data_IF_798861998842
#
_entry.id   IF_798861998842
#
_cell.length_a   1.000
_cell.length_b   1.000
_cell.length_c   1.000
_cell.angle_alpha   90.00
_cell.angle_beta   90.00
_cell.angle_gamma   90.00
#
_symmetry.space_group_name_H-M   'P 1'
#
loop_
_entity.id
_entity.type
_entity.pdbx_description
1 polymer ?
#
# COMPACT_ATOMS: atom_id res chain seq x y z
N UNK A 1 -97.70 -123.29 -0.33
CA UNK A 1 -97.91 -124.84 0.00
C UNK A 1 -98.99 -124.40 1.28
N UNK A 2 -99.98 -124.96 1.11
CA UNK A 2 -100.89 -124.89 2.33
C UNK A 2 -100.91 -125.54 3.44
N UNK A 3 -100.76 -125.28 4.45
CA UNK A 3 -101.31 -126.09 6.21
C UNK A 3 -102.07 -125.12 6.38
N UNK A 4 -103.35 -125.46 6.38
CA UNK A 4 -104.52 -125.41 7.64
C UNK A 4 -104.08 -125.96 9.17
N UNK A 5 -104.01 -124.69 9.72
CA UNK A 5 -104.23 -126.09 11.47
C UNK A 5 -105.79 -124.92 12.10
N UNK A 6 -106.76 -125.56 11.68
CA UNK A 6 -107.33 -125.54 13.14
C UNK A 6 -107.84 -124.35 14.06
N UNK A 7 -108.97 -123.76 14.09
CA UNK A 7 -109.63 -123.64 15.30
C UNK A 7 -109.77 -124.46 16.04
N UNK A 8 -109.32 -124.50 17.20
CA UNK A 8 -109.52 -125.14 18.78
C UNK A 8 -109.99 -123.88 19.18
N UNK A 9 -111.67 -124.13 19.94
CA UNK A 9 -112.37 -123.51 21.01
C UNK A 9 -111.38 -124.59 22.01
N UNK A 10 -111.19 -123.78 23.13
CA UNK A 10 -110.99 -124.13 24.74
C UNK A 10 -111.16 -122.94 25.14
N UNK A 11 -112.12 -122.90 26.45
CA UNK A 11 -112.28 -121.01 27.25
C UNK A 11 -110.84 -121.32 28.51
N UNK A 12 -110.45 -120.43 28.69
CA UNK A 12 -109.49 -120.43 30.02
C UNK A 12 -107.95 -119.59 29.84
N UNK A 13 -107.66 -118.47 29.28
CA UNK A 13 -107.12 -118.38 30.59
C UNK A 13 -106.90 -116.27 29.87
N UNK A 14 -107.46 -115.94 31.28
CA UNK A 14 -107.42 -114.28 31.05
C UNK A 14 -106.08 -113.60 31.04
N UNK A 15 -105.35 -112.85 30.42
CA UNK A 15 -104.11 -111.75 30.30
C UNK A 15 -104.78 -110.74 30.04
N UNK A 16 -104.32 -109.84 31.23
CA UNK A 16 -105.07 -108.85 31.37
C UNK A 16 -104.71 -107.41 30.74
N UNK A 17 -105.44 -106.90 30.28
CA UNK A 17 -105.33 -105.75 28.86
C UNK A 17 -104.72 -104.93 29.50
N UNK A 18 -104.51 -104.35 31.04
CA UNK A 18 -103.73 -103.84 31.68
C UNK A 18 -101.97 -103.81 31.48
N UNK A 19 -101.67 -105.36 31.46
CA UNK A 19 -100.23 -105.43 31.88
C UNK A 19 -99.61 -105.18 30.28
N UNK A 20 -100.39 -105.68 29.13
CA UNK A 20 -100.18 -105.31 27.59
C UNK A 20 -99.69 -103.71 27.37
N UNK A 21 -101.21 -102.86 27.80
CA UNK A 21 -101.19 -101.73 28.39
C UNK A 21 -100.10 -100.85 28.98
N UNK A 22 -99.52 -101.56 30.52
CA UNK A 22 -98.45 -100.82 30.91
C UNK A 22 -97.41 -101.17 30.46
N UNK A 23 -97.02 -102.25 29.71
CA UNK A 23 -95.80 -102.73 28.49
C UNK A 23 -95.53 -101.93 27.89
N UNK A 24 -96.29 -101.49 27.20
CA UNK A 24 -96.73 -100.74 25.54
C UNK A 24 -96.29 -99.35 26.26
N UNK A 25 -97.14 -98.74 27.18
CA UNK A 25 -96.64 -97.22 27.94
C UNK A 25 -95.13 -96.85 28.97
N UNK A 26 -94.64 -98.35 29.29
CA UNK A 26 -93.37 -98.03 29.42
C UNK A 26 -92.46 -98.21 28.46
N UNK A 27 -92.67 -98.89 27.48
CA UNK A 27 -91.76 -98.82 26.66
C UNK A 27 -91.54 -97.35 26.01
N UNK A 28 -92.79 -97.24 25.91
CA UNK A 28 -93.12 -95.84 24.70
C UNK A 28 -92.44 -94.64 25.81
N UNK A 29 -92.61 -95.03 26.97
CA UNK A 29 -91.99 -93.54 27.61
C UNK A 29 -90.42 -93.55 27.92
N UNK A 30 -90.30 -95.11 28.01
CA UNK A 30 -88.76 -95.15 27.79
C UNK A 30 -87.97 -95.05 26.61
N UNK A 31 -88.38 -95.28 25.48
CA UNK A 31 -88.07 -94.93 24.29
C UNK A 31 -87.68 -93.59 23.67
N UNK A 32 -89.23 -92.86 24.34
CA UNK A 32 -89.53 -91.05 24.21
C UNK A 32 -88.47 -90.71 25.32
N UNK A 33 -88.16 -91.19 25.96
CA UNK A 33 -87.01 -90.67 27.22
C UNK A 33 -85.60 -90.71 26.39
N UNK A 34 -85.19 -92.36 25.70
CA UNK A 34 -84.18 -92.36 25.40
C UNK A 34 -84.14 -91.60 23.89
N UNK A 35 -85.04 -91.50 22.96
CA UNK A 35 -85.02 -89.96 22.13
C UNK A 35 -84.66 -89.51 22.67
N UNK A 36 -85.28 -88.82 23.49
CA UNK A 36 -84.82 -87.62 24.16
C UNK A 36 -83.33 -87.31 24.62
N UNK A 37 -82.92 -88.27 25.46
CA UNK A 37 -81.62 -87.96 25.56
C UNK A 37 -80.62 -88.01 24.92
N UNK A 38 -80.51 -89.22 23.80
CA UNK A 38 -79.84 -89.14 22.83
C UNK A 38 -79.81 -87.86 22.14
N UNK A 39 -81.46 -87.11 21.49
CA UNK A 39 -81.26 -85.83 21.04
C UNK A 39 -80.87 -84.38 21.69
N UNK A 40 -80.99 -85.00 23.11
CA UNK A 40 -80.63 -83.72 23.84
C UNK A 40 -79.04 -83.87 23.91
N UNK A 41 -78.40 -84.87 24.31
CA UNK A 41 -76.87 -84.76 24.06
C UNK A 41 -76.17 -84.92 22.74
N UNK A 42 -76.38 -85.27 21.80
CA UNK A 42 -76.43 -84.67 20.38
C UNK A 42 -76.36 -83.37 20.06
N UNK A 43 -77.60 -82.63 20.94
CA UNK A 43 -77.68 -81.71 20.63
C UNK A 43 -76.50 -80.23 21.46
N UNK A 44 -76.71 -81.11 22.92
CA UNK A 44 -75.12 -80.69 23.59
C UNK A 44 -74.20 -80.62 23.32
N UNK A 45 -73.84 -81.87 22.58
CA UNK A 45 -72.66 -81.94 21.54
C UNK A 45 -72.26 -81.29 20.37
N UNK A 46 -73.65 -80.58 20.00
CA UNK A 46 -73.19 -79.58 18.90
C UNK A 46 -73.05 -78.66 19.20
N UNK A 47 -73.99 -77.78 20.23
CA UNK A 47 -73.82 -76.86 20.76
C UNK A 47 -71.93 -76.59 21.43
N UNK A 48 -71.84 -77.60 22.02
CA UNK A 48 -70.11 -77.47 22.85
C UNK A 48 -69.51 -77.00 21.22
N UNK A 49 -69.57 -77.87 20.25
CA UNK A 49 -68.68 -77.87 19.09
C UNK A 49 -68.99 -76.45 18.72
N UNK A 50 -70.21 -76.04 17.80
CA UNK A 50 -70.54 -74.37 17.89
C UNK A 50 -69.54 -73.29 18.60
N UNK A 51 -69.82 -73.70 19.92
CA UNK A 51 -69.51 -72.60 20.89
C UNK A 51 -67.37 -72.55 20.60
N UNK A 52 -67.18 -73.67 21.06
CA UNK A 52 -65.78 -73.98 20.82
C UNK A 52 -65.06 -72.92 19.48
N UNK A 53 -66.14 -73.55 17.79
CA UNK A 53 -65.72 -72.94 17.10
C UNK A 53 -65.42 -71.42 17.02
N UNK A 54 -66.74 -71.04 17.43
CA UNK A 54 -66.91 -69.91 17.49
C UNK A 54 -66.36 -69.15 18.43
N UNK A 55 -65.93 -69.17 19.77
CA UNK A 55 -64.46 -69.32 20.48
C UNK A 55 -63.02 -68.66 19.71
N UNK A 56 -63.02 -70.24 18.64
CA UNK A 56 -61.50 -70.09 18.23
C UNK A 56 -61.84 -68.89 17.58
N UNK A 57 -63.08 -68.94 16.42
CA UNK A 57 -62.86 -68.23 15.14
C UNK A 57 -63.08 -66.77 15.74
N UNK A 58 -63.44 -66.16 16.98
CA UNK A 58 -63.25 -65.30 17.81
C UNK A 58 -61.60 -64.85 18.05
N UNK A 59 -60.73 -66.05 18.47
CA UNK A 59 -59.78 -65.85 18.98
C UNK A 59 -58.48 -65.93 17.52
N UNK A 60 -58.80 -66.37 16.95
CA UNK A 60 -58.67 -65.95 15.60
C UNK A 60 -58.41 -64.89 15.14
N UNK A 61 -59.87 -64.32 14.82
CA UNK A 61 -60.09 -62.94 14.44
C UNK A 61 -59.37 -61.74 15.13
N UNK A 62 -58.96 -61.97 16.56
CA UNK A 62 -58.40 -61.19 17.44
C UNK A 62 -56.64 -61.04 16.74
N UNK A 63 -56.45 -62.66 17.20
CA UNK A 63 -54.85 -62.47 16.67
C UNK A 63 -54.55 -62.12 15.25
N UNK A 64 -55.64 -61.99 14.08
CA UNK A 64 -55.59 -61.02 12.99
C UNK A 64 -55.49 -59.93 12.79
N UNK A 65 -56.52 -59.50 13.94
CA UNK A 65 -56.50 -57.58 14.14
C UNK A 65 -55.19 -57.48 14.54
N UNK A 66 -54.47 -57.90 15.57
CA UNK A 66 -53.39 -57.99 16.49
C UNK A 66 -52.01 -57.35 15.33
N UNK A 67 -52.05 -59.07 14.09
CA UNK A 67 -50.92 -58.75 13.32
C UNK A 67 -51.18 -57.75 11.82
N UNK A 68 -52.78 -57.24 11.92
CA UNK A 68 -52.56 -56.25 10.69
C UNK A 68 -52.20 -55.00 11.59
N UNK A 69 -52.98 -54.67 12.80
CA UNK A 69 -52.54 -53.11 13.35
C UNK A 69 -50.71 -53.43 13.56
N UNK A 70 -50.56 -54.30 13.70
CA UNK A 70 -49.07 -54.20 13.22
C UNK A 70 -47.81 -53.85 12.42
N UNK A 71 -48.75 -54.69 11.39
CA UNK A 71 -47.94 -54.39 10.09
C UNK A 71 -48.72 -53.16 9.76
N UNK A 72 -49.67 -52.56 9.56
CA UNK A 72 -50.11 -50.87 9.81
C UNK A 72 -48.99 -50.07 10.06
N UNK A 73 -48.84 -50.38 11.89
CA UNK A 73 -48.00 -49.64 12.17
C UNK A 73 -46.20 -49.71 11.69
N UNK A 74 -46.05 -50.77 11.18
CA UNK A 74 -44.47 -50.91 11.01
C UNK A 74 -44.67 -50.14 9.24
N UNK A 75 -45.42 -50.49 8.23
CA UNK A 75 -45.89 -49.52 7.38
C UNK A 75 -45.73 -48.17 7.16
N UNK A 76 -46.33 -47.82 8.18
CA UNK A 76 -46.69 -46.30 8.57
C UNK A 76 -45.12 -45.63 8.46
N UNK A 77 -44.86 -45.94 9.90
CA UNK A 77 -42.94 -46.05 9.87
C UNK A 77 -42.17 -46.12 8.98
N UNK A 78 -42.14 -47.42 8.09
CA UNK A 78 -41.29 -47.03 7.22
C UNK A 78 -41.37 -45.84 6.09
N UNK A 79 -42.83 -45.84 5.55
CA UNK A 79 -43.12 -44.51 4.81
C UNK A 79 -42.50 -43.15 5.40
N UNK A 80 -42.76 -42.78 6.97
CA UNK A 80 -41.87 -42.00 7.20
C UNK A 80 -40.32 -41.84 7.21
N UNK A 81 -40.11 -42.44 7.41
CA UNK A 81 -38.64 -42.96 7.32
C UNK A 81 -38.15 -42.88 5.73
N UNK A 82 -38.98 -43.14 4.85
CA UNK A 82 -38.75 -42.94 3.32
C UNK A 82 -38.84 -41.66 2.98
N UNK A 83 -39.83 -40.78 3.61
CA UNK A 83 -39.89 -39.58 3.36
C UNK A 83 -38.89 -38.56 3.99
N UNK A 84 -38.69 -38.94 5.10
CA UNK A 84 -37.76 -38.32 5.93
C UNK A 84 -35.93 -37.98 4.87
N UNK A 85 -35.95 -39.38 4.65
CA UNK A 85 -34.67 -40.00 3.70
C UNK A 85 -34.89 -38.95 2.36
N UNK A 86 -35.75 -38.95 1.37
CA UNK A 86 -36.21 -38.23 0.61
C UNK A 86 -35.58 -36.74 0.88
N UNK A 87 -36.14 -36.28 1.81
CA UNK A 87 -36.27 -34.85 2.73
C UNK A 87 -35.13 -34.61 2.36
N UNK A 88 -34.31 -35.25 3.15
CA UNK A 88 -32.12 -35.14 3.75
C UNK A 88 -31.89 -35.46 2.30
N UNK A 89 -32.45 -36.26 1.25
CA UNK A 89 -31.81 -36.45 0.11
C UNK A 89 -32.04 -34.74 -0.74
N UNK A 90 -33.08 -34.61 -1.12
CA UNK A 90 -33.17 -33.30 -1.65
C UNK A 90 -32.52 -31.75 -1.42
N UNK A 91 -32.21 -31.98 0.14
CA UNK A 91 -31.54 -30.99 0.85
C UNK A 91 -29.72 -31.17 0.43
N UNK A 92 -29.05 -32.24 0.53
CA UNK A 92 -27.95 -32.35 -0.01
C UNK A 92 -27.65 -32.32 -1.45
N UNK A 93 -28.64 -32.63 -2.63
CA UNK A 93 -28.87 -32.10 -3.33
C UNK A 93 -28.53 -30.58 -4.08
N UNK A 94 -29.59 -29.97 -3.27
CA UNK A 94 -29.53 -28.56 -3.30
C UNK A 94 -28.26 -27.93 -2.61
N UNK A 95 -27.76 -28.55 -1.88
CA UNK A 95 -25.96 -28.04 -1.15
C UNK A 95 -25.51 -28.39 -2.72
N UNK A 96 -24.81 -29.36 -2.67
CA UNK A 96 -24.07 -30.31 -3.53
C UNK A 96 -24.39 -29.02 -5.47
N UNK A 97 -25.41 -28.60 -5.77
CA UNK A 97 -25.68 -27.25 -6.52
C UNK A 97 -25.02 -26.88 -6.26
N UNK A 98 -24.68 -25.65 -5.06
CA UNK A 98 -24.31 -24.72 -4.70
C UNK A 98 -22.85 -24.93 -4.34
N UNK A 99 -22.49 -26.16 -4.51
CA UNK A 99 -21.17 -25.85 -4.11
C UNK A 99 -20.48 -25.82 -5.24
N UNK A 100 -21.39 -26.85 -6.66
CA UNK A 100 -20.79 -26.93 -8.14
C UNK A 100 -20.69 -25.85 -8.44
N UNK A 101 -21.90 -24.58 -7.99
CA UNK A 101 -21.79 -23.26 -9.04
C UNK A 101 -20.64 -22.51 -7.81
N UNK A 102 -20.56 -22.75 -7.04
CA UNK A 102 -19.04 -21.63 -6.52
C UNK A 102 -17.78 -22.12 -6.72
N UNK A 103 -17.59 -23.45 -6.73
CA UNK A 103 -16.55 -23.87 -7.86
C UNK A 103 -16.52 -23.73 -8.77
N UNK A 104 -17.40 -23.66 -10.00
CA UNK A 104 -17.36 -22.95 -10.86
C UNK A 104 -16.44 -21.47 -11.49
N UNK A 105 -17.51 -20.73 -11.01
CA UNK A 105 -17.18 -19.29 -10.25
C UNK A 105 -15.20 -19.24 -9.77
N UNK A 106 -14.68 -20.07 -9.05
CA UNK A 106 -13.68 -20.09 -8.30
C UNK A 106 -12.65 -20.48 -9.39
N UNK A 107 -13.20 -21.39 -10.51
CA UNK A 107 -12.22 -21.73 -11.41
C UNK A 107 -12.41 -20.96 -12.09
N UNK A 108 -13.13 -20.25 -12.54
CA UNK A 108 -12.93 -19.09 -13.51
C UNK A 108 -12.02 -17.97 -13.35
N UNK A 109 -12.50 -18.00 -11.69
CA UNK A 109 -11.14 -16.54 -11.05
C UNK A 109 -9.98 -17.38 -10.99
N UNK A 110 -9.85 -18.43 -11.12
CA UNK A 110 -8.06 -19.21 -10.91
C UNK A 110 -7.92 -19.17 -12.31
N UNK A 111 -8.48 -19.41 -13.58
CA UNK A 111 -7.64 -19.25 -14.82
C UNK A 111 -7.61 -17.56 -15.26
N UNK A 112 -8.97 -16.52 -14.74
CA UNK A 112 -8.42 -15.40 -14.59
C UNK A 112 -7.11 -14.88 -13.92
N UNK A 113 -6.55 -15.48 -13.01
CA UNK A 113 -5.52 -15.09 -12.35
C UNK A 113 -4.07 -15.27 -12.83
N UNK A 114 -4.62 -16.92 -13.95
CA UNK A 114 -3.36 -17.46 -14.02
C UNK A 114 -3.03 -16.65 -15.65
N UNK A 115 -4.07 -16.39 -16.23
CA UNK A 115 -3.91 -15.39 -17.32
C UNK A 115 -2.92 -14.12 -16.90
N UNK A 116 -3.12 -13.36 -16.00
CA UNK A 116 -2.32 -12.62 -15.23
C UNK A 116 -1.46 -12.29 -14.98
N UNK A 117 -1.00 -13.51 -14.44
CA UNK A 117 0.00 -13.91 -14.04
C UNK A 117 1.32 -14.34 -14.89
N UNK A 118 0.71 -14.48 -16.01
CA UNK A 118 1.65 -15.04 -17.43
C UNK A 118 2.05 -13.62 -18.08
N UNK A 119 0.95 -12.73 -18.50
CA UNK A 119 1.20 -11.71 -18.90
C UNK A 119 1.89 -10.78 -17.66
N UNK A 120 2.09 -10.56 -16.75
CA UNK A 120 3.26 -9.83 -15.91
C UNK A 120 4.60 -10.14 -15.72
N UNK A 121 4.60 -11.79 -15.53
CA UNK A 121 5.89 -12.70 -16.02
C UNK A 121 6.46 -12.07 -17.41
N UNK A 122 5.54 -12.09 -18.42
CA UNK A 122 6.16 -11.55 -19.92
C UNK A 122 6.69 -10.47 -20.20
N UNK A 123 5.94 -9.35 -19.01
CA UNK A 123 6.22 -7.83 -18.81
C UNK A 123 7.26 -7.36 -17.90
N UNK A 124 7.65 -8.52 -17.10
CA UNK A 124 9.06 -8.45 -16.22
C UNK A 124 10.13 -9.40 -17.00
N UNK A 125 9.85 -9.66 -17.89
CA UNK A 125 11.09 -10.12 -18.54
C UNK A 125 11.45 -9.58 -19.73
N UNK A 126 10.43 -8.57 -20.59
CA UNK A 126 10.95 -7.82 -21.17
C UNK A 126 11.69 -6.50 -20.79
N UNK A 127 11.23 -5.96 -19.61
CA UNK A 127 11.58 -4.92 -18.54
C UNK A 127 13.30 -5.19 -18.57
N UNK A 128 13.29 -6.15 -17.68
CA UNK A 128 14.26 -7.17 -17.08
C UNK A 128 15.42 -6.93 -18.54
N UNK A 129 15.38 -7.19 -19.53
CA UNK A 129 15.75 -6.98 -20.79
C UNK A 129 16.18 -5.83 -21.75
N UNK A 130 15.28 -4.90 -21.28
CA UNK A 130 15.48 -3.40 -21.86
C UNK A 130 16.91 -2.58 -20.32
N UNK A 131 16.25 -2.63 -19.12
CA UNK A 131 17.38 -3.13 -17.91
C UNK A 131 19.04 -3.28 -18.18
N UNK A 132 18.67 -4.33 -18.85
CA UNK A 132 20.18 -5.01 -19.02
C UNK A 132 20.66 -4.25 -20.65
N UNK A 133 19.70 -4.18 -21.49
CA UNK A 133 20.56 -2.86 -22.07
C UNK A 133 20.90 -1.79 -22.19
N UNK A 134 19.87 -1.01 -21.03
CA UNK A 134 20.75 0.30 -20.90
C UNK A 134 21.90 0.09 -19.86
N UNK A 135 22.10 -0.43 -19.23
CA UNK A 135 22.94 -0.88 -18.30
C UNK A 135 24.43 -0.99 -19.05
N UNK A 136 24.02 -1.72 -20.43
CA UNK A 136 25.18 -1.69 -21.45
C UNK A 136 25.86 -0.77 -22.09
N UNK A 137 24.07 0.11 -22.27
CA UNK A 137 24.92 1.85 -22.81
C UNK A 137 26.03 2.35 -21.88
N UNK A 138 25.39 2.36 -20.40
CA UNK A 138 25.74 2.94 -19.57
C UNK A 138 27.10 2.66 -18.89
N UNK A 139 27.57 1.11 -18.90
CA UNK A 139 28.67 0.43 -18.75
C UNK A 139 29.77 0.86 -20.25
N UNK A 140 29.24 0.97 -21.22
CA UNK A 140 30.02 1.63 -22.44
C UNK A 140 30.61 3.17 -22.04
N UNK A 141 29.58 4.09 -21.81
CA UNK A 141 29.49 5.54 -21.85
C UNK A 141 30.44 5.94 -20.70
N UNK A 142 30.49 4.90 -19.88
CA UNK A 142 31.86 5.30 -18.62
C UNK A 142 32.81 4.87 -18.88
N UNK A 143 33.78 3.51 -19.59
CA UNK A 143 34.47 3.39 -20.15
C UNK A 143 34.82 4.54 -21.09
N UNK A 144 33.97 4.94 -22.29
CA UNK A 144 34.53 6.03 -23.22
C UNK A 144 34.70 7.39 -22.28
N UNK A 145 33.88 7.83 -21.28
CA UNK A 145 34.76 8.75 -20.52
C UNK A 145 35.69 8.61 -19.83
N UNK A 146 35.90 7.17 -18.92
CA UNK A 146 37.41 7.23 -18.28
C UNK A 146 37.93 7.21 -19.14
N UNK A 147 38.43 6.97 -20.47
CA UNK A 147 39.44 6.90 -21.78
C UNK A 147 39.07 8.85 -22.13
N UNK A 148 38.49 9.26 -21.83
CA UNK A 148 38.63 11.09 -22.15
C UNK A 148 39.14 11.47 -21.11
N UNK A 149 39.14 11.17 -19.28
CA UNK A 149 39.34 11.81 -18.69
C UNK A 149 40.69 11.55 -18.74
N UNK A 150 41.02 10.61 -18.29
CA UNK A 150 42.74 9.85 -18.60
C UNK A 150 43.45 10.86 -19.59
N UNK A 151 42.73 11.40 -20.26
CA UNK A 151 43.58 11.90 -21.93
C UNK A 151 43.38 13.50 -21.81
N UNK A 152 42.31 14.31 -20.74
CA UNK A 152 42.33 15.10 -20.41
C UNK A 152 43.47 15.25 -19.38
N UNK A 153 43.46 14.47 -17.99
CA UNK A 153 44.65 14.65 -17.10
C UNK A 153 45.96 14.72 -18.00
N UNK A 154 46.42 14.23 -19.01
CA UNK A 154 47.87 14.06 -19.61
C UNK A 154 47.56 15.44 -19.91
N UNK A 155 46.79 15.89 -20.63
CA UNK A 155 47.02 17.33 -21.29
C UNK A 155 46.72 18.42 -20.45
N UNK A 156 46.16 18.20 -18.94
CA UNK A 156 46.20 18.93 -18.05
C UNK A 156 48.33 18.98 -17.37
N UNK A 157 48.63 17.74 -17.40
CA UNK A 157 49.56 17.77 -16.89
C UNK A 157 50.60 18.54 -17.58
N UNK A 158 50.96 18.39 -18.87
CA UNK A 158 51.54 19.30 -19.88
C UNK A 158 51.36 20.54 -19.70
N UNK A 159 50.10 21.28 -19.48
CA UNK A 159 50.08 22.86 -19.48
C UNK A 159 49.93 22.96 -18.10
N UNK A 160 50.01 22.44 -16.97
CA UNK A 160 50.27 22.78 -15.55
C UNK A 160 52.57 22.75 -15.75
N UNK A 161 52.87 22.12 -16.56
CA UNK A 161 54.29 21.98 -16.81
C UNK A 161 54.98 23.14 -17.20
N UNK A 162 54.22 23.68 -18.48
CA UNK A 162 54.20 24.92 -19.35
C UNK A 162 53.89 25.84 -18.35
N UNK A 163 53.06 26.20 -17.57
CA UNK A 163 52.24 27.30 -16.67
C UNK A 163 53.73 27.04 -15.74
N UNK A 164 54.23 26.08 -15.36
CA UNK A 164 55.21 26.39 -14.00
C UNK A 164 56.62 26.86 -14.82
N UNK A 165 56.68 26.59 -16.12
CA UNK A 165 57.84 26.80 -16.64
C UNK A 165 57.49 28.47 -17.15
N UNK A 166 56.85 28.71 -17.34
CA UNK A 166 56.13 30.38 -17.84
C UNK A 166 56.39 31.41 -16.65
N UNK A 167 55.65 30.94 -15.70
CA UNK A 167 55.76 31.11 -13.95
C UNK A 167 57.21 31.57 -13.69
N UNK A 168 58.32 30.41 -13.96
CA UNK A 168 59.46 30.35 -13.94
C UNK A 168 60.64 31.98 -14.73
N UNK A 169 59.82 31.80 -15.84
CA UNK A 169 60.27 33.12 -16.95
C UNK A 169 59.89 34.40 -16.57
N UNK A 170 58.40 34.64 -16.37
CA UNK A 170 58.01 35.54 -15.66
C UNK A 170 59.00 35.68 -13.92
N UNK A 171 59.12 35.15 -13.14
CA UNK A 171 60.13 35.25 -12.27
C UNK A 171 61.12 35.97 -12.25
N UNK A 172 61.86 35.55 -13.55
CA UNK A 172 63.27 35.76 -13.75
C UNK A 172 63.04 37.59 -14.59
N UNK A 173 61.97 37.82 -15.20
CA UNK A 173 61.96 38.80 -15.96
C UNK A 173 61.28 40.02 -14.88
N UNK A 174 60.78 39.41 -13.72
CA UNK A 174 60.51 40.09 -12.64
C UNK A 174 61.49 40.58 -11.45
N UNK A 175 62.63 39.75 -11.53
CA UNK A 175 64.04 40.05 -10.80
C UNK A 175 64.54 41.06 -11.81
N UNK A 176 64.25 40.93 -13.00
CA UNK A 176 65.30 41.74 -14.03
C UNK A 176 64.65 43.25 -13.74
N UNK A 177 63.23 43.22 -13.72
CA UNK A 177 62.61 44.70 -13.89
C UNK A 177 62.98 45.25 -12.50
N UNK A 178 63.15 44.13 -10.83
CA UNK A 178 63.22 44.89 -9.78
C UNK A 178 64.45 45.56 -9.85
N UNK A 179 65.81 44.59 -10.48
CA UNK A 179 66.71 45.22 -10.67
C UNK A 179 66.77 46.17 -11.16
N UNK A 180 66.39 46.76 -11.94
CA UNK A 180 66.19 47.88 -12.93
C UNK A 180 65.41 49.27 -12.45
N UNK A 181 63.67 48.37 -11.83
CA UNK A 181 63.45 49.63 -10.34
C UNK A 181 64.40 49.35 -9.42
N UNK A 182 65.46 48.79 -8.76
CA UNK A 182 66.23 48.67 -8.07
C UNK A 182 67.54 49.97 -8.23
N UNK A 183 67.73 50.37 -9.52
CA UNK A 183 68.48 50.86 -10.38
C UNK A 183 67.89 52.40 -10.25
N UNK A 184 66.70 52.19 -10.40
CA UNK A 184 65.09 53.57 -10.47
C UNK A 184 64.94 53.91 -8.88
N UNK A 185 65.14 53.15 -7.97
CA UNK A 185 64.45 53.18 -6.71
C UNK A 185 65.19 53.09 -5.81
N UNK A 186 66.36 53.76 -5.67
CA UNK A 186 67.14 54.39 -5.10
C UNK A 186 66.77 55.35 -4.29
N UNK A 187 65.50 56.25 -4.41
CA UNK A 187 63.88 56.75 -4.16
C UNK A 187 63.37 55.82 -3.59
N UNK A 188 63.23 55.84 -2.57
CA UNK A 188 61.73 55.06 -1.71
C UNK A 188 61.00 53.88 -2.04
N UNK A 189 61.19 53.19 -1.30
CA UNK A 189 60.76 51.51 -0.99
C UNK A 189 58.65 51.69 -1.01
N UNK A 190 57.83 51.71 -1.81
CA UNK A 190 56.42 51.54 -1.43
C UNK A 190 55.82 50.07 -0.59
N UNK A 191 55.37 50.22 0.40
CA UNK A 191 55.05 49.04 1.78
C UNK A 191 53.73 48.69 0.29
N UNK A 192 53.29 47.52 -0.23
CA UNK A 192 52.41 47.07 -0.43
C UNK A 192 51.07 46.52 0.92
N UNK A 193 50.35 47.41 1.15
CA UNK A 193 48.85 46.93 1.68
C UNK A 193 48.26 45.82 1.42
N UNK A 194 48.07 44.84 2.16
CA UNK A 194 47.46 43.73 1.96
C UNK A 194 45.58 44.43 1.69
N UNK A 195 45.43 44.35 0.80
CA UNK A 195 44.24 44.52 0.35
C UNK A 195 42.73 43.56 0.40
N UNK A 196 42.05 44.58 1.51
CA UNK A 196 40.94 43.56 1.78
C UNK A 196 39.59 44.33 1.21
N UNK A 197 38.84 43.20 0.40
CA UNK A 197 37.81 43.35 -0.49
C UNK A 197 36.77 43.11 0.28
N UNK A 198 35.63 43.85 0.13
CA UNK A 198 34.13 43.49 1.26
C UNK A 198 33.48 42.56 0.58
N UNK A 199 33.36 42.42 -0.92
CA UNK A 199 32.32 41.74 -1.59
C UNK A 199 33.03 41.60 -2.99
N UNK A 200 32.10 40.69 -3.94
CA UNK A 200 32.67 40.03 -5.15
C UNK A 200 32.95 41.39 -6.14
N UNK A 201 32.11 42.52 -6.06
CA UNK A 201 32.13 43.57 -6.50
C UNK A 201 33.17 44.58 -6.63
N UNK A 202 34.28 44.75 -5.59
CA UNK A 202 35.44 44.88 -5.61
C UNK A 202 36.31 44.31 -5.89
N UNK A 203 36.53 42.80 -5.82
CA UNK A 203 36.99 42.23 -6.50
C UNK A 203 37.09 42.48 -7.95
N UNK A 204 35.78 41.89 -8.59
CA UNK A 204 35.77 42.77 -9.98
C UNK A 204 36.54 43.93 -10.58
N UNK A 205 36.37 45.07 -9.51
CA UNK A 205 36.80 46.26 -9.79
C UNK A 205 38.02 46.10 -9.76
N UNK A 206 38.68 45.57 -9.46
CA UNK A 206 40.04 45.20 -8.53
C UNK A 206 40.75 44.48 -9.91
N UNK A 207 40.17 43.93 -10.85
CA UNK A 207 40.53 43.55 -11.99
C UNK A 207 39.97 41.35 -11.37
N UNK A 208 39.78 41.14 -10.93
CA UNK A 208 39.58 39.64 -10.69
C UNK A 208 38.28 39.53 -11.62
N UNK A 209 38.33 38.78 -12.76
CA UNK A 209 37.36 38.68 -13.53
C UNK A 209 36.97 37.43 -13.72
N UNK A 210 37.14 36.28 -13.16
CA UNK A 210 37.42 34.88 -13.30
C UNK A 210 36.15 34.34 -12.26
N UNK A 211 35.10 33.93 -13.03
CA UNK A 211 34.22 33.18 -11.95
C UNK A 211 34.86 32.24 -10.93
N UNK A 212 34.42 31.67 -9.67
CA UNK A 212 35.29 31.27 -8.42
C UNK A 212 35.24 31.12 -7.06
N UNK A 213 36.02 30.26 -6.23
CA UNK A 213 35.70 31.06 -4.91
C UNK A 213 37.18 31.97 -4.43
N UNK A 214 36.13 32.30 -3.94
CA UNK A 214 37.71 33.99 -3.48
C UNK A 214 36.81 34.28 -1.45
N UNK A 215 38.16 34.79 -1.02
CA UNK A 215 37.96 35.02 0.35
C UNK A 215 37.79 36.67 0.60
N UNK A 216 36.91 36.82 1.06
CA UNK A 216 36.01 38.33 1.34
C UNK A 216 36.11 38.95 3.00
N UNK A 217 36.14 40.00 3.41
CA UNK A 217 36.46 40.36 4.66
C UNK A 217 35.08 41.64 4.65
N UNK A 218 33.72 40.64 5.25
CA UNK A 218 32.46 41.31 5.38
C UNK A 218 32.34 42.70 6.05
N UNK A 219 33.96 42.32 7.41
CA UNK A 219 34.15 44.08 8.15
C UNK A 219 35.58 44.06 8.44
N UNK A 220 35.70 44.96 8.74
CA UNK A 220 37.22 45.67 8.99
C UNK A 220 37.51 45.06 10.12
N UNK A 221 36.63 44.77 11.35
CA UNK A 221 36.59 43.82 12.37
C UNK A 221 36.96 42.55 12.38
N UNK A 222 36.47 41.95 11.30
CA UNK A 222 36.69 40.28 11.14
C UNK A 222 37.78 40.26 11.07
N UNK A 223 38.81 39.33 11.54
CA UNK A 223 39.47 38.72 11.74
C UNK A 223 39.98 37.84 10.87
N UNK A 224 38.71 36.91 10.30
CA UNK A 224 38.84 35.79 9.42
C UNK A 224 37.51 36.35 8.19
N UNK A 225 38.39 36.35 7.17
CA UNK A 225 37.62 36.03 5.43
C UNK A 225 36.94 34.99 5.20
N UNK A 226 35.47 35.64 5.06
CA UNK A 226 34.45 34.69 4.56
C UNK A 226 34.70 33.86 3.24
N UNK A 227 34.31 32.17 2.13
CA UNK A 227 34.91 32.16 1.21
C UNK A 227 33.34 32.50 0.80
N UNK A 228 33.84 32.56 -0.38
CA UNK A 228 32.10 33.02 -1.08
C UNK A 228 32.58 32.80 -2.89
N UNK A 229 31.61 32.15 -3.72
CA UNK A 229 31.60 32.28 -4.58
C UNK A 229 31.19 33.21 -5.43
N UNK A 230 32.31 33.95 -6.21
CA UNK A 230 31.89 35.35 -6.70
C UNK A 230 31.35 34.72 -8.71
N UNK A 231 30.48 35.13 -9.26
CA UNK A 231 30.27 34.58 -10.11
C UNK A 231 30.49 36.14 -10.90
N UNK A 232 31.57 36.41 -11.59
CA UNK A 232 32.20 37.35 -12.71
C UNK A 232 31.70 37.20 -14.11
N UNK A 233 30.89 36.81 -14.62
CA UNK A 233 30.28 36.66 -15.56
C UNK A 233 29.03 37.03 -16.14
N UNK A 234 28.22 36.83 -15.09
CA UNK A 234 26.93 36.78 -15.37
C UNK A 234 26.04 38.34 -14.93
N UNK A 235 25.62 39.20 -16.35
CA UNK A 235 25.07 40.40 -16.01
C UNK A 235 25.98 41.63 -15.65
N UNK A 236 27.34 41.21 -16.26
CA UNK A 236 28.49 42.44 -15.99
C UNK A 236 29.15 42.28 -15.01
N UNK A 237 29.09 41.08 -14.08
CA UNK A 237 29.89 40.48 -12.96
C UNK A 237 30.26 41.03 -11.60
N UNK A 238 30.54 40.28 -10.67
CA UNK A 238 30.50 40.97 -9.17
C UNK A 238 29.64 40.63 -8.26
N UNK A 239 28.84 39.47 -8.93
CA UNK A 239 27.59 38.69 -8.09
C UNK A 239 28.52 38.39 -6.86
N UNK A 240 28.18 38.45 -5.64
CA UNK A 240 28.45 37.05 -4.78
C UNK A 240 27.32 36.14 -4.17
N UNK A 241 27.59 34.94 -4.67
CA UNK A 241 26.64 34.40 -4.63
C UNK A 241 26.28 33.57 -3.15
N UNK A 242 25.20 33.73 -2.55
CA UNK A 242 24.52 33.73 -1.38
C UNK A 242 24.32 32.18 -1.06
N UNK A 243 23.24 31.88 -2.13
CA UNK A 243 22.72 30.71 -2.19
C UNK A 243 23.03 29.97 -3.86
N UNK A 244 23.26 28.42 -3.85
CA UNK A 244 23.31 27.26 -4.53
C UNK A 244 22.66 26.30 -4.99
N UNK A 245 21.76 26.09 -5.49
CA UNK A 245 21.49 24.43 -5.74
C UNK A 245 21.13 23.91 -7.10
N UNK A 246 21.83 22.56 -7.20
CA UNK A 246 21.60 22.14 -8.84
C UNK A 246 22.11 20.51 -8.70
N UNK A 247 22.05 19.92 -7.57
CA UNK A 247 21.85 18.12 -7.56
C UNK A 247 21.43 17.61 -6.27
N UNK A 248 20.89 18.48 -5.41
CA UNK A 248 20.51 18.08 -3.64
C UNK A 248 22.01 17.30 -3.18
N UNK A 249 22.76 17.53 -3.65
CA UNK A 249 24.02 16.82 -2.63
C UNK A 249 24.03 17.63 -0.90
N UNK A 250 23.34 18.42 -1.21
CA UNK A 250 23.14 19.12 0.17
C UNK A 250 21.75 19.37 0.99
N UNK A 251 21.62 18.53 2.32
CA UNK A 251 20.58 18.81 3.15
C UNK A 251 20.68 20.29 3.31
N UNK A 252 19.11 21.10 2.92
CA UNK A 252 18.70 22.30 3.27
C UNK A 252 17.69 22.38 4.05
N UNK A 253 17.17 20.88 4.83
CA UNK A 253 16.69 20.99 6.17
C UNK A 253 17.26 21.23 7.42
N UNK A 254 17.43 22.81 7.83
CA UNK A 254 18.54 22.70 8.38
C UNK A 254 18.14 23.77 9.71
N UNK A 255 18.83 24.00 10.86
CA UNK A 255 18.36 24.53 12.16
C UNK A 255 18.60 25.79 12.45
N UNK A 256 18.23 26.62 12.62
CA UNK A 256 18.44 28.43 12.72
C UNK A 256 19.76 28.57 13.16
N UNK A 257 20.48 27.75 13.85
CA UNK A 257 21.87 27.84 13.93
C UNK A 257 22.99 28.02 12.86
N UNK A 258 22.30 26.87 12.00
CA UNK A 258 22.85 26.22 10.39
C UNK A 258 23.17 27.44 9.29
N UNK A 259 21.27 28.26 9.71
CA UNK A 259 21.12 28.61 8.54
C UNK A 259 21.69 30.26 9.14
N UNK A 260 21.92 30.94 10.26
CA UNK A 260 22.15 31.49 10.74
C UNK A 260 24.20 31.90 10.02
N UNK A 261 24.94 30.61 10.57
CA UNK A 261 25.97 30.29 9.74
C UNK A 261 26.42 30.06 8.58
N UNK A 262 25.82 29.48 7.92
CA UNK A 262 25.83 29.04 6.50
C UNK A 262 26.23 26.94 6.79
N UNK A 263 26.09 26.87 5.56
CA UNK A 263 26.10 24.97 5.09
C UNK A 263 26.39 24.88 4.00
N UNK A 264 27.25 23.71 3.61
CA UNK A 264 27.51 23.03 1.75
C UNK A 264 29.08 24.20 1.67
N UNK A 265 29.19 23.74 0.59
CA UNK A 265 30.35 24.30 -0.07
C UNK A 265 30.44 25.26 -0.59
N UNK A 266 31.01 26.73 -0.79
CA UNK A 266 31.15 27.93 -2.13
C UNK A 266 30.96 27.02 -2.87
N UNK A 267 32.09 26.23 -3.90
CA UNK A 267 31.94 25.58 -4.55
C UNK A 267 31.06 24.19 -5.32
N UNK A 268 30.18 24.32 -4.61
CA UNK A 268 28.84 23.38 -4.96
C UNK A 268 27.70 24.11 -3.94
N UNK A 269 26.90 23.17 -4.21
CA UNK A 269 25.51 23.78 -3.17
C UNK A 269 26.01 24.09 -2.07
N UNK A 270 25.30 25.42 -1.77
CA UNK A 270 25.57 25.94 -0.04
C UNK A 270 24.28 27.09 0.24
N UNK A 271 24.75 27.29 1.15
CA UNK A 271 24.09 29.00 2.06
C UNK A 271 24.75 29.28 2.55
N UNK A 272 25.14 30.53 2.16
CA UNK A 272 26.23 31.23 2.91
C UNK A 272 26.20 31.67 4.55
N UNK A 273 25.06 31.72 5.20
CA UNK A 273 25.02 32.50 6.14
C UNK A 273 24.13 33.86 6.22
N UNK A 274 22.80 33.59 7.03
CA UNK A 274 22.23 34.93 7.01
C UNK A 274 22.98 36.11 7.82
N UNK A 275 23.78 35.35 8.84
CA UNK A 275 24.71 36.93 9.37
C UNK A 275 25.85 37.54 8.20
N UNK A 276 25.69 36.63 7.43
CA UNK A 276 27.25 36.87 6.29
C UNK A 276 26.48 38.05 5.66
N UNK A 277 24.69 37.28 5.27
CA UNK A 277 24.33 38.35 3.89
C UNK A 277 23.66 39.20 4.91
N UNK A 278 23.43 39.34 5.72
CA UNK A 278 23.08 40.65 6.77
C UNK A 278 23.79 41.95 6.50
N UNK A 279 25.42 41.27 6.81
CA UNK A 279 26.62 42.13 7.18
C UNK A 279 26.86 42.32 5.41
N UNK A 280 26.93 41.98 4.52
CA UNK A 280 26.88 42.55 2.90
C UNK A 280 26.44 43.45 3.14
N UNK A 281 24.60 43.05 2.73
CA UNK A 281 23.50 44.28 2.34
C UNK A 281 23.68 45.40 3.52
N UNK A 282 24.32 45.73 4.59
CA UNK A 282 24.31 46.86 5.63
C UNK A 282 25.57 47.49 5.00
N UNK A 283 26.48 47.25 4.30
CA UNK A 283 27.27 48.17 3.86
C UNK A 283 26.77 49.12 2.80
N UNK A 284 25.51 48.68 2.15
CA UNK A 284 25.37 49.40 1.10
C UNK A 284 23.90 49.45 0.65
N UNK A 285 23.82 49.59 -0.75
CA UNK A 285 22.58 49.32 -1.61
C UNK A 285 22.89 48.21 -2.38
N UNK A 286 22.33 46.65 -2.32
CA UNK A 286 22.83 46.02 -3.10
C UNK A 286 21.48 45.48 -3.45
N UNK A 287 21.61 44.72 -4.81
CA UNK A 287 20.62 43.89 -5.77
C UNK A 287 20.59 42.78 -5.62
N UNK A 288 19.33 42.05 -5.55
CA UNK A 288 19.28 40.63 -5.80
C UNK A 288 18.84 39.93 -7.23
N UNK A 289 19.39 39.33 -7.52
CA UNK A 289 19.43 38.25 -9.02
C UNK A 289 19.13 36.77 -8.33
N UNK A 290 17.78 36.66 -8.67
CA UNK A 290 18.21 35.01 -8.62
C UNK A 290 17.46 33.89 -10.00
N UNK A 291 18.35 33.46 -10.52
CA UNK A 291 18.41 32.70 -11.64
C UNK A 291 18.00 30.78 -11.40
N UNK A 292 16.94 30.65 -12.05
CA UNK A 292 16.37 29.26 -11.65
C UNK A 292 16.27 28.90 -13.27
N UNK A 293 16.45 27.63 -12.72
CA UNK A 293 16.66 26.56 -14.37
C UNK A 293 15.39 25.43 -13.63
N UNK A 294 14.91 25.13 -14.91
CA UNK A 294 13.70 23.77 -15.45
C UNK A 294 15.03 22.98 -15.94
N UNK A 295 13.26 21.58 -15.66
CA UNK A 295 14.19 20.26 -16.09
C UNK A 295 14.12 20.22 -17.77
N UNK A 296 13.12 21.55 -18.23
CA UNK A 296 13.39 21.41 -20.15
C UNK A 296 14.84 22.48 -19.86
N UNK A 297 15.44 22.80 -18.86
CA UNK A 297 16.55 23.38 -19.72
C UNK A 297 15.75 25.26 -19.71
N UNK A 298 14.84 25.42 -19.51
CA UNK A 298 14.79 27.20 -19.85
C UNK A 298 15.60 27.48 -18.23
N UNK A 299 16.00 28.85 -18.49
CA UNK A 299 16.75 29.78 -17.50
C UNK A 299 15.97 30.94 -16.99
N UNK A 300 15.11 31.02 -16.47
CA UNK A 300 14.52 32.29 -16.13
C UNK A 300 14.82 32.77 -14.57
N UNK A 301 15.11 34.13 -15.01
CA UNK A 301 15.53 35.06 -13.54
C UNK A 301 14.52 35.95 -13.13
N UNK A 302 14.40 36.22 -11.67
CA UNK A 302 13.99 37.51 -11.33
C UNK A 302 15.09 38.45 -10.70
N UNK A 303 14.95 39.91 -10.59
CA UNK A 303 16.01 40.70 -10.10
C UNK A 303 15.36 41.61 -9.30
N UNK A 304 15.55 42.10 -8.32
CA UNK A 304 15.33 43.16 -7.25
C UNK A 304 16.42 44.27 -7.22
N UNK A 305 16.00 45.77 -7.42
CA UNK A 305 16.77 46.61 -7.56
C UNK A 305 17.27 46.75 -6.02
N UNK A 306 16.70 46.66 -4.85
CA UNK A 306 16.99 46.39 -3.28
C UNK A 306 16.75 45.65 -2.52
N UNK A 307 17.89 44.99 -1.80
CA UNK A 307 17.73 44.04 -1.25
C UNK A 307 18.43 43.63 -0.43
N UNK A 308 17.75 43.54 1.10
CA UNK A 308 18.42 43.55 2.49
C UNK A 308 18.08 42.83 3.49
N UNK A 309 18.62 42.33 4.87
CA UNK A 309 17.86 41.52 5.42
C UNK A 309 17.91 42.42 6.45
N UNK A 310 17.32 41.84 7.66
CA UNK A 310 17.36 42.71 9.19
C UNK A 310 18.71 42.03 9.67
N UNK A 311 18.75 42.81 11.03
CA UNK A 311 19.79 41.78 11.62
C UNK A 311 18.90 40.72 12.51
N UNK A 312 19.19 39.64 13.21
CA UNK A 312 19.74 38.70 13.68
C UNK A 312 18.04 39.01 14.93
N UNK A 313 18.04 40.01 15.17
CA UNK A 313 17.00 40.35 16.35
C UNK A 313 15.64 40.60 15.91
N UNK A 314 15.87 41.08 14.59
CA UNK A 314 14.67 41.06 13.39
C UNK A 314 14.33 40.14 12.48
N UNK A 315 15.00 38.74 12.99
CA UNK A 315 14.60 37.49 12.53
C UNK A 315 15.28 37.54 11.31
N UNK A 316 15.99 38.07 11.14
CA UNK A 316 17.00 38.41 9.24
C UNK A 316 15.74 38.62 8.44
N UNK A 317 15.02 39.18 9.04
CA UNK A 317 14.04 40.02 7.89
C UNK A 317 14.01 40.46 6.40
N UNK A 318 13.26 40.13 5.40
CA UNK A 318 13.41 39.84 4.02
C UNK A 318 13.04 41.61 3.36
N UNK A 319 13.81 42.12 3.11
CA UNK A 319 13.28 43.60 2.58
C UNK A 319 13.71 43.69 0.98
N UNK A 320 13.04 43.88 -0.01
CA UNK A 320 12.73 43.82 -1.29
C UNK A 320 11.75 44.79 -1.98
N UNK A 321 12.62 45.77 -3.11
CA UNK A 321 12.11 46.44 -4.01
C UNK A 321 12.52 46.59 -5.14
N UNK A 322 11.50 46.73 -5.94
CA UNK A 322 11.89 47.50 -7.87
C UNK A 322 12.16 45.87 -8.27
N UNK A 323 10.75 45.11 -8.03
CA UNK A 323 10.90 43.47 -8.53
C UNK A 323 11.02 43.75 -10.48
N UNK A 324 11.66 42.78 -10.98
CA UNK A 324 12.22 42.78 -12.85
C UNK A 324 12.25 41.31 -13.00
N UNK A 325 11.99 40.96 -14.34
CA UNK A 325 12.95 39.99 -14.81
C UNK A 325 12.06 38.92 -15.54
N UNK A 326 12.43 37.53 -16.23
CA UNK A 326 11.36 37.23 -16.62
C UNK A 326 11.02 35.76 -16.24
N UNK A 327 10.83 35.22 -14.81
CA UNK A 327 10.61 34.33 -13.95
C UNK A 327 9.22 34.83 -13.45
N UNK A 328 8.85 35.34 -14.07
CA UNK A 328 6.90 35.57 -13.91
C UNK A 328 6.49 37.09 -14.05
N UNK A 329 5.40 37.54 -13.92
CA UNK A 329 4.90 38.93 -13.68
C UNK A 329 5.00 39.73 -12.68
N UNK A 330 5.11 38.77 -11.57
CA UNK A 330 5.02 38.96 -9.62
C UNK A 330 6.32 38.17 -9.13
N UNK A 331 6.43 39.01 -8.22
CA UNK A 331 7.64 38.12 -7.23
C UNK A 331 7.11 36.81 -6.46
N UNK A 332 7.77 35.79 -6.80
CA UNK A 332 7.53 35.24 -6.07
C UNK A 332 8.03 34.53 -4.80
N UNK A 333 9.34 35.33 -4.56
CA UNK A 333 9.61 35.56 -3.10
C UNK A 333 8.68 36.12 -2.03
N UNK A 334 9.16 35.44 -0.54
CA UNK A 334 7.76 36.08 0.66
C UNK A 334 7.54 37.32 0.65
N UNK A 335 6.68 37.95 0.63
CA UNK A 335 6.23 39.06 0.32
C UNK A 335 7.21 40.26 1.17
N UNK A 336 7.27 41.62 1.01
CA UNK A 336 8.46 42.41 1.69
C UNK A 336 7.97 42.56 3.07
N UNK A 337 9.07 42.39 3.97
CA UNK A 337 9.08 42.44 5.50
C UNK A 337 8.74 40.83 5.99
N UNK A 338 8.91 40.10 5.42
CA UNK A 338 8.76 38.78 5.72
C UNK A 338 9.84 38.13 6.83
N UNK A 339 9.56 37.71 8.20
CA UNK A 339 10.70 37.23 8.77
C UNK A 339 11.42 35.81 8.41
N UNK A 340 12.51 35.46 8.50
CA UNK A 340 13.05 33.93 8.00
C UNK A 340 12.23 33.55 9.11
N UNK A 341 12.49 31.80 8.50
CA UNK A 341 11.76 30.70 9.79
C UNK A 341 12.25 29.56 9.41
N UNK A 342 12.80 28.50 10.11
CA UNK A 342 13.42 27.65 9.93
C UNK A 342 12.41 26.26 10.91
N UNK A 343 12.91 24.98 10.91
CA UNK A 343 12.08 23.88 11.21
C UNK A 343 12.14 24.21 12.84
N UNK A 344 13.12 25.11 13.78
CA UNK A 344 13.02 25.34 14.93
C UNK A 344 12.92 26.51 15.41
N UNK A 345 12.90 27.00 14.57
CA UNK A 345 12.53 28.89 14.71
C UNK A 345 11.08 29.52 13.80
N UNK A 346 10.06 29.39 14.28
CA UNK A 346 8.81 29.98 13.72
C UNK A 346 8.45 31.15 14.01
N UNK A 347 8.71 31.98 12.87
CA UNK A 347 8.72 33.07 12.67
C UNK A 347 7.84 33.81 11.55
N UNK A 348 7.11 32.65 10.84
CA UNK A 348 6.09 32.83 9.81
C UNK A 348 4.70 33.86 10.07
N UNK A 349 3.94 34.47 8.98
CA UNK A 349 2.67 35.26 9.83
C UNK A 349 1.60 33.64 9.56
N UNK A 350 1.81 32.59 9.42
CA UNK A 350 0.69 31.41 9.55
C UNK A 350 0.56 30.68 10.91
N UNK A 351 -0.99 30.13 10.80
CA UNK A 351 -1.01 29.40 11.96
C UNK A 351 0.11 28.02 11.80
N UNK A 352 0.34 28.08 10.80
CA UNK A 352 0.61 26.67 10.16
C UNK A 352 2.42 26.76 10.29
N UNK A 353 3.05 25.67 10.66
CA UNK A 353 4.35 25.65 10.69
C UNK A 353 5.05 25.81 9.45
N UNK A 354 5.38 26.63 8.68
CA UNK A 354 5.34 26.98 7.13
C UNK A 354 7.06 26.35 6.45
N UNK A 355 7.99 26.32 7.37
CA UNK A 355 9.14 26.03 7.15
C UNK A 355 9.28 24.11 7.84
N UNK A 356 8.13 23.70 8.39
CA UNK A 356 8.12 22.05 8.83
C UNK A 356 7.21 21.40 7.33
N UNK A 357 6.36 22.75 6.89
CA UNK A 357 5.31 21.89 5.52
C UNK A 357 6.44 21.79 4.39
N UNK A 358 7.04 23.12 4.17
CA UNK A 358 7.44 23.05 2.79
C UNK A 358 9.05 22.70 3.07
N UNK A 359 9.80 22.13 3.83
CA UNK A 359 10.96 21.52 4.45
C UNK A 359 12.15 22.48 3.64
N UNK A 360 13.20 23.17 5.00
CA UNK A 360 13.48 24.15 4.29
C UNK A 360 13.74 25.41 5.67
N UNK A 361 14.54 26.11 5.19
CA UNK A 361 14.27 27.60 5.71
C UNK A 361 13.88 28.82 4.68
N UNK A 362 12.80 29.60 5.20
CA UNK A 362 11.61 30.33 4.66
C UNK A 362 12.07 31.51 4.19
N UNK A 363 12.44 32.06 2.84
CA UNK A 363 11.97 32.70 1.82
C UNK A 363 12.30 32.64 0.42
N UNK A 364 11.60 32.14 0.06
CA UNK A 364 10.80 31.02 -1.00
C UNK A 364 12.04 30.81 -1.98
N UNK A 365 12.91 29.85 -2.40
CA UNK A 365 13.18 29.41 -3.76
C UNK A 365 13.20 28.02 -3.79
N UNK A 366 12.13 28.03 -4.96
CA UNK A 366 11.29 26.81 -4.42
C UNK A 366 12.39 25.18 -4.26
N UNK A 367 12.07 24.26 -3.74
CA UNK A 367 12.69 22.62 -3.35
C UNK A 367 12.21 22.40 -4.44
N UNK A 368 11.43 22.54 -5.76
CA UNK A 368 11.31 21.90 -6.89
C UNK A 368 11.77 22.41 -8.07
N UNK A 369 12.82 23.28 -8.03
CA UNK A 369 13.41 24.10 -9.35
C UNK A 369 15.03 23.06 -9.36
N UNK A 370 15.51 22.47 -10.59
CA UNK A 370 16.88 21.66 -10.46
C UNK A 370 17.89 22.07 -10.02
N UNK A 371 17.86 23.70 -10.20
CA UNK A 371 19.12 24.63 -9.98
C UNK A 371 18.11 25.93 -10.04
N UNK A 372 18.92 26.77 -8.82
CA UNK A 372 18.29 28.11 -8.39
C UNK A 372 19.73 28.35 -7.38
N UNK A 373 19.73 29.51 -7.69
CA UNK A 373 21.69 30.61 -7.94
C UNK A 373 21.03 31.78 -7.29
N UNK A 374 21.13 32.58 -6.26
CA UNK A 374 20.67 33.30 -5.41
C UNK A 374 22.17 34.51 -5.18
N UNK A 375 22.04 35.52 -5.84
CA UNK A 375 23.33 36.34 -5.57
C UNK A 375 23.10 37.98 -5.31
N UNK A 376 23.98 38.74 -4.43
CA UNK A 376 23.65 39.99 -4.50
C UNK A 376 24.92 41.02 -4.62
#
# INVERSE_FOLDING_TARGET
KNIHIFYINNPLFSVHPQLENYIQENIKSELVHIQAHVVHNQTANMLKMGTNLLSQTAEQTRKLNVVEAQVLNQTSRIEIQLLENTLSTNKLEKELLMQVSEISKLQNKNSQLENKVLVLESQHKTELEDLREEKQQLQNLVVRQATAIEALEKQLHVASSNNSALQRQQLQLMDSVHRLIGMVSAGSALQWRELRFRDCAELYRAGHNVSGVYSIHIDINMTEPVKVFCDMETSGGGWTVFQRRFNGSVDFQRTWKEYKMGFGDPAGEHWLGNEAVFRITSQGQYSLRVELKDWEGNAPFSHYDRFQLGSEKQNYRLFLRGYSGTAGHQSSLAPHGTSFSTRDADNDNCVCKCALMLTGGMARLSPQDPSALAAV
#
